data_IF_334728391620
#
_entry.id   IF_334728391620
#
_cell.length_a   1.000
_cell.length_b   1.000
_cell.length_c   1.000
_cell.angle_alpha   90.00
_cell.angle_beta   90.00
_cell.angle_gamma   90.00
#
_symmetry.space_group_name_H-M   'P 1'
#
loop_
_entity.id
_entity.type
_entity.pdbx_description
1 polymer ?
#
# COMPACT_ATOMS: atom_id res chain seq x y z
N UNK A 1 -5.17 2.68 -2.88
CA UNK A 1 -4.43 2.42 -1.57
C UNK A 1 -5.32 1.29 -0.68
N UNK A 2 -6.40 1.51 -0.10
CA UNK A 2 -7.27 0.31 0.46
C UNK A 2 -6.87 -0.77 -0.06
N UNK A 3 -7.62 -0.64 -1.14
CA UNK A 3 -8.09 -1.84 -1.53
C UNK A 3 -6.86 -2.62 -2.39
N UNK A 4 -5.33 -2.24 -2.91
CA UNK A 4 -4.04 -2.69 -3.30
C UNK A 4 -4.01 -3.62 -2.42
N UNK A 5 -3.76 -2.97 -1.03
CA UNK A 5 -3.83 -4.03 0.40
C UNK A 5 -4.07 -4.88 1.22
N UNK A 6 -5.62 -4.96 0.81
CA UNK A 6 -6.91 -5.72 1.06
C UNK A 6 -6.32 -7.28 -0.02
N UNK A 7 -6.08 -7.17 -1.46
CA UNK A 7 -5.95 -7.73 -2.23
C UNK A 7 -4.23 -8.24 -2.17
N UNK A 8 -3.12 -7.43 -1.92
CA UNK A 8 -1.91 -7.83 -1.70
C UNK A 8 -2.11 -8.76 -0.64
N UNK A 9 -2.67 -8.97 0.86
CA UNK A 9 -2.61 -9.85 2.12
C UNK A 9 -3.26 -10.90 1.56
N UNK A 10 -4.46 -10.95 0.66
CA UNK A 10 -4.84 -12.16 0.05
C UNK A 10 -4.24 -12.89 -0.62
N UNK A 11 -3.65 -12.33 -1.60
CA UNK A 11 -2.47 -13.01 -2.16
C UNK A 11 -1.13 -13.82 -1.98
N UNK A 12 -0.76 -12.78 -1.03
CA UNK A 12 0.81 -13.13 0.16
C UNK A 12 0.03 -14.66 0.95
N UNK A 13 -0.85 -14.57 1.23
CA UNK A 13 -1.37 -15.46 2.10
C UNK A 13 -1.89 -16.98 1.18
N UNK A 14 -2.64 -16.61 -0.25
CA UNK A 14 -3.19 -17.87 -0.72
C UNK A 14 -1.67 -18.47 -1.47
N UNK A 15 -0.50 -17.76 -1.56
CA UNK A 15 0.91 -18.08 -1.76
C UNK A 15 1.92 -18.49 -1.08
N UNK A 16 0.96 -18.85 0.52
CA UNK A 16 1.88 -18.65 1.78
C UNK A 16 3.21 -17.94 2.12
N UNK A 17 2.88 -16.75 1.71
CA UNK A 17 3.81 -15.48 1.82
C UNK A 17 3.89 -15.20 3.28
N UNK A 18 2.36 -15.04 3.65
CA UNK A 18 2.28 -14.60 5.27
C UNK A 18 1.42 -16.11 5.49
N UNK A 19 1.21 -15.86 7.11
CA UNK A 19 0.60 -17.35 7.76
C UNK A 19 -0.82 -17.12 7.30
N UNK A 20 -1.85 -16.01 7.10
CA UNK A 20 -3.24 -15.89 6.66
C UNK A 20 -3.31 -14.89 6.12
N UNK A 21 -4.71 -14.59 5.75
CA UNK A 21 -4.80 -13.30 5.47
C UNK A 21 -5.33 -12.97 6.65
N UNK A 22 -4.70 -11.30 7.54
CA UNK A 22 -5.32 -11.29 8.51
C UNK A 22 -6.64 -9.77 8.31
N UNK A 23 -6.61 -9.44 7.31
CA UNK A 23 -8.06 -8.68 7.16
C UNK A 23 -9.21 -9.56 6.86
N UNK A 24 -9.40 -10.69 5.94
CA UNK A 24 -10.22 -11.52 6.30
C UNK A 24 -10.30 -11.98 7.06
N UNK A 25 -9.52 -12.61 7.79
CA UNK A 25 -9.83 -13.38 8.97
C UNK A 25 -10.08 -11.99 10.48
N UNK A 26 -10.08 -11.08 9.64
CA UNK A 26 -10.56 -10.14 11.32
C UNK A 26 -9.33 -9.26 11.95
N UNK A 27 -8.31 -10.04 11.93
CA UNK A 27 -7.10 -9.88 13.00
C UNK A 27 -6.63 -8.27 12.56
N UNK A 28 -6.91 -7.45 11.44
CA UNK A 28 -6.49 -6.02 10.99
C UNK A 28 -7.74 -5.23 10.42
N UNK A 29 -8.46 -4.10 10.66
CA UNK A 29 -9.08 -3.73 10.23
C UNK A 29 -8.92 -2.55 9.54
N UNK A 30 -8.79 -2.46 8.79
CA UNK A 30 -8.76 -1.26 7.15
C UNK A 30 -9.20 -0.13 7.93
N UNK A 31 -8.74 1.15 8.15
CA UNK A 31 -9.49 2.72 8.37
C UNK A 31 -8.75 3.48 7.66
N UNK A 32 -9.60 4.88 6.73
CA UNK A 32 -9.42 5.26 5.55
C UNK A 32 -9.39 6.46 5.98
N UNK A 33 -7.81 7.07 6.76
CA UNK A 33 -7.74 8.61 7.15
C UNK A 33 -8.65 9.45 6.01
N UNK A 34 -8.35 9.87 4.67
CA UNK A 34 -8.59 10.73 3.31
C UNK A 34 -7.58 11.37 3.19
N UNK A 35 -6.42 10.40 3.25
CA UNK A 35 -5.03 11.38 3.18
C UNK A 35 -3.97 11.68 4.01
N UNK A 36 -3.32 11.93 3.74
CA UNK A 36 -2.38 12.40 4.99
C UNK A 36 -2.46 13.58 5.48
N UNK A 37 -3.03 14.72 5.09
CA UNK A 37 -3.52 16.03 5.53
C UNK A 37 -4.41 15.66 6.80
N UNK A 38 -5.10 14.37 6.57
CA UNK A 38 -6.23 14.34 7.36
C UNK A 38 -6.18 13.39 8.82
N UNK A 39 -4.65 12.67 8.83
CA UNK A 39 -3.99 11.87 10.34
C UNK A 39 -3.94 13.28 11.14
N UNK A 40 -3.69 14.28 11.07
CA UNK A 40 -3.78 15.12 12.46
C UNK A 40 -5.31 15.40 12.89
N UNK A 41 -6.13 15.29 11.73
CA UNK A 41 -7.78 15.17 13.15
C UNK A 41 -7.51 14.05 13.89
N UNK A 42 -7.41 12.51 13.06
CA UNK A 42 -7.37 11.73 13.55
C UNK A 42 -6.71 11.54 14.93
N UNK A 43 -5.44 11.63 15.11
CA UNK A 43 -4.53 11.66 16.02
C UNK A 43 -4.82 13.50 16.50
N UNK A 44 -4.89 14.55 16.76
CA UNK A 44 -5.02 15.51 17.19
C UNK A 44 -6.61 15.67 18.38
N UNK A 45 -7.44 14.69 17.65
CA UNK A 45 -9.06 14.84 17.99
C UNK A 45 -8.73 13.57 19.05
N UNK A 46 -7.47 13.02 18.55
CA UNK A 46 -7.33 11.70 19.41
C UNK A 46 -8.97 10.20 19.33
N UNK A 47 -8.81 10.40 18.06
CA UNK A 47 -10.09 9.59 17.69
C UNK A 47 -9.55 8.11 17.58
N UNK A 48 -8.39 7.89 17.02
CA UNK A 48 -8.02 6.58 16.85
C UNK A 48 -7.54 6.05 18.28
N UNK A 49 -7.05 6.65 19.36
CA UNK A 49 -6.84 6.64 20.64
C UNK A 49 -8.40 5.99 20.97
N UNK A 50 -9.30 6.81 20.97
CA UNK A 50 -10.61 6.46 21.71
C UNK A 50 -10.66 4.71 21.48
N UNK A 51 -10.40 4.32 20.17
CA UNK A 51 -10.45 3.04 19.85
C UNK A 51 -9.94 1.66 20.47
N UNK A 52 -9.06 2.16 22.00
CA UNK A 52 -8.33 1.55 22.76
C UNK A 52 -8.21 0.12 21.79
N UNK A 53 -7.63 0.46 20.61
CA UNK A 53 -7.07 -0.78 19.91
C UNK A 53 -5.55 -0.14 19.52
N UNK A 54 -4.46 -1.41 19.21
CA UNK A 54 -2.88 -0.78 18.73
C UNK A 54 -3.32 -0.50 17.27
N UNK A 55 -2.60 0.28 16.47
CA UNK A 55 -3.08 0.85 15.13
C UNK A 55 -1.44 1.37 14.47
N UNK A 56 -1.63 0.74 13.26
CA UNK A 56 -0.30 1.14 12.61
C UNK A 56 -1.06 2.12 11.53
N UNK A 57 0.17 2.94 10.62
CA UNK A 57 -0.51 3.77 9.58
C UNK A 57 0.66 3.36 8.14
N UNK A 58 0.01 3.26 7.15
CA UNK A 58 0.70 3.29 5.89
C UNK A 58 0.02 4.31 4.76
N UNK A 59 1.03 5.25 4.58
CA UNK A 59 1.34 6.14 4.28
C UNK A 59 1.75 6.21 2.53
N UNK A 60 1.05 7.18 1.50
CA UNK A 60 2.05 7.21 0.41
C UNK A 60 3.38 8.18 0.36
N UNK A 61 4.21 8.21 0.07
CA UNK A 61 5.22 8.81 0.33
C UNK A 61 5.37 10.63 0.29
N UNK A 62 4.51 10.42 -1.33
CA UNK A 62 4.42 11.92 -2.48
C UNK A 62 5.72 11.83 -2.51
N UNK A 63 6.47 10.89 -3.00
CA UNK A 63 8.25 11.45 -3.06
C UNK A 63 8.26 11.90 -4.40
N UNK A 64 8.47 13.13 -5.07
CA UNK A 64 8.64 12.85 -6.36
C UNK A 64 10.12 13.23 -7.26
N UNK A 65 11.23 12.76 -5.89
CA UNK A 65 12.40 12.51 -6.35
C UNK A 65 13.53 13.67 -6.19
N UNK A 66 12.69 15.04 -5.89
CA UNK A 66 12.96 16.64 -5.67
C UNK A 66 12.93 16.98 -4.42
N UNK A 67 12.66 16.02 -3.34
CA UNK A 67 12.14 16.60 -1.87
C UNK A 67 11.35 17.63 -1.60
N UNK A 68 9.73 17.56 -2.37
CA UNK A 68 9.28 18.57 -2.79
C UNK A 68 8.80 18.22 -0.91
N UNK A 69 7.94 19.88 -0.22
CA UNK A 69 7.16 19.25 0.51
C UNK A 69 6.41 18.70 0.82
N UNK A 70 5.38 18.14 0.43
CA UNK A 70 4.77 17.14 0.75
C UNK A 70 5.40 16.07 0.96
N UNK A 71 6.43 15.69 0.32
CA UNK A 71 7.38 14.21 1.13
C UNK A 71 8.02 14.58 2.19
N UNK A 72 8.52 16.15 2.32
CA UNK A 72 9.14 16.72 3.74
C UNK A 72 7.95 16.76 5.10
N UNK A 73 6.68 16.89 4.69
CA UNK A 73 6.01 17.03 5.59
C UNK A 73 5.36 15.64 6.14
N UNK A 74 5.56 15.01 5.40
CA UNK A 74 5.14 13.30 5.13
C UNK A 74 5.86 12.40 6.03
N UNK A 75 7.66 12.76 5.77
CA UNK A 75 8.67 12.42 7.11
C UNK A 75 8.59 12.89 8.37
N UNK A 76 8.52 14.48 8.50
CA UNK A 76 8.20 14.80 9.61
C UNK A 76 6.83 14.30 10.13
N UNK A 77 6.16 13.96 10.12
CA UNK A 77 5.14 13.23 10.17
C UNK A 77 4.87 12.06 10.95
N UNK A 78 6.02 11.06 10.30
CA UNK A 78 6.85 9.93 10.66
C UNK A 78 7.09 9.79 11.70
N UNK A 79 8.13 10.81 11.95
CA UNK A 79 9.38 11.24 13.27
C UNK A 79 8.01 11.49 14.07
N UNK A 80 6.58 12.39 13.98
CA UNK A 80 6.18 12.69 14.95
C UNK A 80 5.71 11.27 15.57
N UNK A 81 5.49 10.72 14.86
CA UNK A 81 4.49 9.55 15.23
C UNK A 81 5.55 7.96 15.83
N UNK A 82 6.71 8.00 15.68
CA UNK A 82 7.82 7.49 16.00
C UNK A 82 7.13 5.96 17.08
N UNK A 83 6.52 6.24 18.02
CA UNK A 83 6.08 5.41 19.00
C UNK A 83 5.04 4.37 18.16
N UNK A 84 4.71 4.61 16.98
CA UNK A 84 3.43 4.03 16.04
C UNK A 84 4.02 3.18 14.78
N UNK A 85 4.14 1.77 14.74
CA UNK A 85 4.39 1.50 13.40
C UNK A 85 3.96 2.84 12.27
N UNK A 86 4.38 3.15 11.97
CA UNK A 86 4.63 4.49 10.64
C UNK A 86 5.20 3.93 9.24
N UNK A 87 5.00 3.45 8.39
CA UNK A 87 5.48 2.96 6.90
C UNK A 87 5.13 4.37 6.02
N UNK A 88 6.18 4.90 5.14
CA UNK A 88 5.68 5.59 4.28
C UNK A 88 6.37 4.72 3.26
N UNK A 89 5.50 4.78 1.73
CA UNK A 89 5.89 3.97 0.52
C UNK A 89 7.74 4.38 -0.19
N UNK A 90 8.65 3.60 -0.64
CA UNK A 90 9.50 3.66 -1.08
C UNK A 90 9.15 4.35 -2.27
N UNK A 91 8.24 3.97 -3.09
CA UNK A 91 7.70 5.20 -3.90
C UNK A 91 6.68 5.87 -3.86
N UNK A 92 6.72 6.89 -5.01
CA UNK A 92 5.93 7.89 -4.72
C UNK A 92 3.87 7.69 -4.21
N UNK A 93 3.83 6.75 -4.97
CA UNK A 93 2.09 6.64 -4.35
C UNK A 93 1.86 5.17 -4.81
N UNK A 94 1.03 4.92 -4.22
CA UNK A 94 0.09 3.41 -4.79
C UNK A 94 0.38 2.93 -6.39
N UNK A 95 0.24 4.14 -7.32
CA UNK A 95 0.19 3.47 -8.58
C UNK A 95 1.36 3.18 -9.20
N UNK A 96 2.82 4.06 -8.26
CA UNK A 96 3.69 3.28 -8.86
C UNK A 96 4.41 2.06 -8.78
N UNK A 97 3.71 0.65 -7.90
CA UNK A 97 3.96 -0.37 -7.71
C UNK A 97 2.58 -0.89 -8.95
N UNK A 98 1.97 -0.27 -10.00
CA UNK A 98 1.40 -1.25 -10.76
C UNK A 98 2.93 -1.70 -11.44
N UNK A 99 2.86 -3.63 -12.27
CA UNK A 99 3.22 -3.98 -13.05
C UNK A 99 2.96 -3.82 -14.11
N UNK A 100 4.13 -3.52 -14.93
CA UNK A 100 3.82 -3.67 -16.54
C UNK A 100 3.17 -4.21 -17.55
N UNK A 101 3.61 -5.87 -16.53
CA UNK A 101 2.40 -6.66 -17.75
C UNK A 101 1.16 -6.59 -17.37
N UNK A 102 0.43 -5.50 -16.11
CA UNK A 102 -1.01 -5.48 -15.99
C UNK A 102 -1.76 -4.13 -17.05
N UNK A 103 -0.81 -3.40 -17.25
CA UNK A 103 -1.05 -2.42 -18.38
C UNK A 103 -1.08 -3.05 -20.03
N UNK A 104 0.13 -3.97 -20.15
CA UNK A 104 -0.01 -4.50 -21.58
C UNK A 104 -1.09 -5.73 -21.30
N UNK A 105 -2.01 -6.34 -20.69
CA UNK A 105 -2.93 -7.25 -20.39
C UNK A 105 -3.79 -6.66 -21.12
N UNK A 106 -4.59 -5.50 -19.94
CA UNK A 106 -5.50 -4.21 -20.63
C UNK A 106 -5.53 -3.66 -22.15
N UNK A 107 -4.50 -4.03 -21.98
CA UNK A 107 -4.43 -2.75 -23.61
C UNK A 107 -4.01 -3.75 -24.97
N UNK A 108 -3.79 -5.15 -24.72
CA UNK A 108 -3.47 -6.21 -25.48
C UNK A 108 -1.85 -5.67 -26.30
N UNK A 109 -0.98 -5.05 -25.36
CA UNK A 109 -0.07 -5.11 -25.56
C UNK A 109 0.15 -3.92 -26.34
N UNK A 110 -0.85 -2.57 -26.79
CA UNK A 110 -0.82 -1.99 -27.47
C UNK A 110 0.21 -0.60 -26.49
N UNK A 111 0.23 -0.86 -25.32
CA UNK A 111 0.44 0.51 -24.51
C UNK A 111 2.18 -0.20 -23.86
N UNK A 112 3.19 0.31 -24.39
CA UNK A 112 4.73 -0.52 -23.32
C UNK A 112 4.62 0.71 -22.33
N UNK A 113 4.60 0.32 -21.04
CA UNK A 113 4.46 1.78 -19.97
C UNK A 113 4.84 0.89 -18.48
N UNK A 114 5.93 1.25 -18.45
CA UNK A 114 6.48 0.81 -16.84
C UNK A 114 6.43 1.98 -16.26
N UNK A 115 5.94 2.09 -14.88
CA UNK A 115 5.64 3.12 -13.67
C UNK A 115 7.02 3.53 -13.43
N UNK A 116 7.41 4.87 -13.41
CA UNK A 116 8.82 5.20 -12.56
C UNK A 116 8.01 5.65 -11.29
N UNK A 117 9.05 5.17 -10.49
CA UNK A 117 9.19 5.22 -8.97
C UNK A 117 8.87 7.19 -8.18
N UNK A 118 9.04 7.75 -9.07
CA UNK A 118 9.09 9.26 -8.37
C UNK A 118 8.05 9.98 -9.22
N UNK A 119 7.45 9.69 -10.80
CA UNK A 119 6.28 10.74 -11.48
C UNK A 119 5.09 10.15 -11.16
N UNK A 120 3.78 11.06 -11.31
CA UNK A 120 2.67 10.99 -10.75
C UNK A 120 1.98 10.04 -11.66
N UNK A 121 2.17 8.83 -11.47
CA UNK A 121 1.75 7.56 -12.24
C UNK A 121 0.15 7.50 -12.56
N UNK A 122 -1.18 8.17 -11.44
CA UNK A 122 -2.18 8.48 -11.26
C UNK A 122 -2.47 9.32 -12.98
N UNK A 123 -1.70 10.27 -12.67
CA UNK A 123 -2.01 11.04 -14.09
C UNK A 123 -1.66 10.38 -15.42
N UNK A 124 0.03 9.92 -15.33
CA UNK A 124 0.69 9.53 -16.63
C UNK A 124 -0.30 7.95 -17.15
N UNK A 125 -0.14 7.00 -16.14
CA UNK A 125 -1.36 5.84 -16.64
C UNK A 125 -2.69 6.37 -16.86
N UNK A 126 -3.67 7.08 -16.09
CA UNK A 126 -4.71 7.48 -16.83
C UNK A 126 -5.25 8.03 -17.99
N UNK A 127 -3.97 8.98 -18.43
CA UNK A 127 -3.85 9.47 -19.94
C UNK A 127 -3.51 8.30 -20.58
N UNK A 128 -2.29 7.52 -20.70
CA UNK A 128 -2.73 6.10 -21.56
C UNK A 128 -3.56 5.10 -21.60
N UNK A 129 -4.22 4.99 -20.89
CA UNK A 129 -5.17 3.96 -20.54
C UNK A 129 -6.67 4.50 -20.74
N UNK A 130 -6.74 5.63 -21.12
CA UNK A 130 -8.49 6.18 -20.97
C UNK A 130 -9.24 5.83 -22.08
N UNK A 131 -8.17 5.22 -23.00
CA UNK A 131 -9.02 5.13 -24.60
C UNK A 131 -9.41 3.41 -24.05
N UNK A 132 -8.76 2.22 -23.45
CA UNK A 132 -8.59 1.05 -23.23
C UNK A 132 -10.04 0.58 -21.83
N UNK A 133 -10.33 1.81 -21.26
CA UNK A 133 -10.51 1.52 -19.96
C UNK A 133 -12.10 2.46 -19.97
N UNK A 134 -13.08 1.98 -19.30
CA UNK A 134 -13.60 3.67 -19.18
C UNK A 134 -13.72 3.51 -17.37
N UNK A 135 -12.68 4.13 -16.85
CA UNK A 135 -12.85 4.04 -15.84
C UNK A 135 -11.97 5.90 -14.91
N UNK A 136 -12.20 6.25 -14.11
CA UNK A 136 -11.88 7.57 -13.80
C UNK A 136 -10.64 7.16 -12.91
N UNK A 137 -10.36 8.67 -12.95
CA UNK A 137 -8.24 9.04 -12.82
C UNK A 137 -8.53 8.00 -10.71
N UNK A 138 -9.39 8.70 -10.50
CA UNK A 138 -9.75 8.33 -8.72
C UNK A 138 -9.72 6.74 -8.40
N UNK A 139 -10.16 5.83 -9.49
CA UNK A 139 -10.42 4.37 -8.97
C UNK A 139 -9.91 3.30 -10.18
N UNK A 140 -8.74 4.26 -10.68
CA UNK A 140 -7.82 4.02 -11.50
C UNK A 140 -7.15 2.50 -11.05
N UNK A 141 -6.60 2.83 -9.86
CA UNK A 141 -5.90 1.84 -9.58
C UNK A 141 -6.33 0.98 -8.47
N UNK A 142 -7.93 0.68 -8.13
CA UNK A 142 -8.96 -0.16 -7.65
C UNK A 142 -8.81 -1.15 -9.04
N UNK A 143 -9.40 -0.56 -10.30
CA UNK A 143 -9.24 -1.74 -11.30
C UNK A 143 -8.72 -2.40 -11.91
N UNK A 144 -7.26 -2.04 -11.39
CA UNK A 144 -6.37 -2.60 -11.93
C UNK A 144 -5.68 -3.34 -10.97
N UNK A 145 -5.23 -2.61 -9.84
CA UNK A 145 -4.81 -3.93 -8.74
C UNK A 145 -5.53 -5.35 -8.73
N UNK A 146 -6.59 -5.42 -8.56
CA UNK A 146 -7.41 -6.78 -8.83
C UNK A 146 -7.10 -8.00 -10.07
N UNK A 147 -6.19 -7.35 -11.14
CA UNK A 147 -5.89 -8.18 -12.04
C UNK A 147 -4.01 -8.30 -11.62
N UNK A 148 -3.78 -7.93 -10.40
CA UNK A 148 -1.82 -8.05 -10.49
C UNK A 148 -2.21 -9.44 -9.66
N UNK A 149 -1.11 -9.90 -10.19
CA UNK A 149 -0.52 -11.57 -9.98
C UNK A 149 0.11 -11.20 -8.53
N UNK A 150 0.05 -12.04 -7.82
CA UNK A 150 1.12 -12.15 -6.69
C UNK A 150 2.72 -11.74 -7.25
N UNK A 151 3.76 -12.84 -8.02
CA UNK A 151 4.79 -12.39 -8.78
C UNK A 151 4.82 -11.00 -8.92
N UNK A 152 3.63 -10.35 -9.95
CA UNK A 152 3.91 -9.40 -10.17
C UNK A 152 4.00 -7.97 -8.89
N UNK A 153 3.27 -8.27 -7.75
CA UNK A 153 3.39 -7.47 -6.92
C UNK A 153 4.84 -7.76 -6.00
N UNK A 154 5.34 -8.88 -6.05
CA UNK A 154 6.43 -8.99 -5.57
C UNK A 154 7.75 -8.58 -6.27
N UNK A 155 7.66 -8.54 -7.57
CA UNK A 155 8.78 -7.86 -8.68
C UNK A 155 8.29 -6.36 -8.01
N UNK A 156 7.07 -6.12 -8.18
CA UNK A 156 6.60 -4.21 -8.70
C UNK A 156 7.06 -4.15 -6.77
N UNK A 157 7.73 -4.49 -5.68
CA UNK A 157 7.31 -3.89 -4.21
C UNK A 157 9.06 -4.61 -3.88
N UNK A 158 9.61 -5.37 -4.84
CA UNK A 158 10.94 -5.80 -4.28
C UNK A 158 12.31 -5.18 -4.93
N UNK A 159 13.07 -4.05 -4.26
CA UNK A 159 14.20 -3.26 -4.56
C UNK A 159 15.41 -4.00 -4.66
N UNK A 160 16.28 -3.40 -5.84
CA UNK A 160 17.77 -4.21 -6.32
C UNK A 160 18.44 -4.49 -4.91
N UNK A 161 18.59 -4.72 -3.90
CA UNK A 161 18.85 -5.52 -3.06
C UNK A 161 18.35 -7.11 -2.18
N UNK A 162 16.94 -6.87 -2.76
CA UNK A 162 16.26 -8.33 -3.01
C UNK A 162 14.88 -8.12 -1.86
N UNK A 163 14.76 -6.82 -0.76
CA UNK A 163 14.33 -6.56 -0.11
C UNK A 163 12.60 -6.24 -0.87
N UNK A 164 11.64 -7.24 0.20
CA UNK A 164 10.21 -6.33 -0.75
C UNK A 164 9.33 -5.85 0.76
N UNK A 165 9.18 -4.75 -0.04
CA UNK A 165 8.55 -3.67 0.83
C UNK A 165 7.14 -3.80 1.64
N UNK A 166 6.38 -4.59 1.20
CA UNK A 166 5.06 -4.70 1.26
C UNK A 166 5.10 -6.36 2.44
N UNK A 167 6.17 -7.00 2.23
CA UNK A 167 6.43 -8.42 3.32
C UNK A 167 7.05 -7.43 4.81
N UNK A 168 7.95 -6.49 4.13
CA UNK A 168 8.91 -5.71 5.25
C UNK A 168 7.55 -5.31 5.98
N UNK A 169 6.77 -4.30 5.23
CA UNK A 169 5.53 -3.69 6.58
C UNK A 169 4.75 -4.95 7.02
N UNK A 170 4.31 -5.89 6.32
CA UNK A 170 3.30 -7.08 6.99
C UNK A 170 4.37 -7.29 8.27
N UNK A 171 5.45 -8.12 8.15
CA UNK A 171 6.29 -8.79 9.15
C UNK A 171 6.42 -7.72 10.50
N UNK A 172 6.75 -6.59 10.36
CA UNK A 172 6.43 -5.15 11.30
C UNK A 172 5.21 -5.31 12.20
N UNK A 173 4.36 -5.09 11.33
CA UNK A 173 2.78 -5.19 11.63
C UNK A 173 2.75 -6.73 12.97
N UNK A 174 3.51 -7.68 12.20
CA UNK A 174 3.09 -8.89 13.08
C UNK A 174 3.84 -8.98 14.10
N UNK A 175 5.12 -8.72 14.32
CA UNK A 175 5.81 -8.80 15.07
C UNK A 175 5.92 -7.77 16.32
N UNK A 176 5.10 -6.28 15.96
CA UNK A 176 4.86 -5.28 17.23
C UNK A 176 3.57 -5.63 17.49
N UNK A 177 2.55 -6.47 17.17
CA UNK A 177 1.29 -7.03 17.14
C UNK A 177 1.16 -8.38 17.77
N UNK A 178 2.20 -9.31 17.76
CA UNK A 178 2.24 -10.77 17.91
C UNK A 178 1.18 -11.25 17.57
N UNK A 179 0.96 -11.09 16.05
CA UNK A 179 -0.08 -11.97 14.97
C UNK A 179 0.46 -13.31 14.85
N UNK A 180 1.32 -13.69 15.03
CA UNK A 180 2.31 -15.09 14.59
C UNK A 180 1.98 -15.84 15.69
N UNK A 181 0.59 -15.56 16.80
CA UNK A 181 0.70 -16.47 18.11
C UNK A 181 -0.84 -17.33 17.73
N UNK A 182 -0.53 -18.52 17.12
CA UNK A 182 -1.92 -19.68 17.47
C UNK A 182 -1.06 -20.14 18.39
N UNK A 183 -0.80 -20.39 19.42
CA UNK A 183 -0.89 -21.48 20.61
C UNK A 183 -1.51 -21.39 21.75
N UNK A 184 -2.87 -22.11 21.41
CA UNK A 184 -3.34 -22.59 22.16
C UNK A 184 -4.17 -21.49 23.76
N UNK A 185 -5.34 -21.21 23.67
CA UNK A 185 -6.49 -21.72 23.98
C UNK A 185 -6.87 -23.16 23.90
N UNK A 186 -6.62 -23.82 23.89
CA UNK A 186 -7.24 -25.22 24.45
C UNK A 186 -7.83 -25.59 25.98
N UNK A 187 -9.19 -25.10 26.09
CA UNK A 187 -9.99 -25.62 26.80
C UNK A 187 -10.08 -24.73 27.96
#
# INVERSE_FOLDING_TARGET
MLYSYNISFQKFAENSLIQRDYIKARDIQLLISGGSDNLKHWVNYKLIETLQKPWAVFFDSDNDGQNCDKYQKNIETQKRYSHVVFHLTKKRECENYLHKNVISRITNGEVVFSPNDYADQKVLLHTELIKYIAVKKTNLIEKLWHTTTCEEIIESCTDVDGNNEFLEFINRIETHFSLHEDSKKTA
#
